data_IF_253537968608
#
_entry.id   IF_253537968608
#
_cell.length_a   1.000
_cell.length_b   1.000
_cell.length_c   1.000
_cell.angle_alpha   90.00
_cell.angle_beta   90.00
_cell.angle_gamma   90.00
#
_symmetry.space_group_name_H-M   'P 1'
#
loop_
_entity.id
_entity.type
_entity.pdbx_description
1 polymer ?
#
# COMPACT_ATOMS: atom_id res chain seq x y z
N UNK A 1 -18.48 1.05 -6.56
CA UNK A 1 -17.68 0.12 -6.09
C UNK A 1 -16.82 0.53 -4.93
N UNK A 2 -17.14 0.05 -3.89
CA UNK A 2 -17.01 0.80 -2.46
C UNK A 2 -16.53 -0.47 -1.47
N UNK A 3 -16.00 -1.45 -1.75
CA UNK A 3 -15.19 -2.19 -1.08
C UNK A 3 -13.55 -1.99 -1.34
N UNK A 4 -12.73 -3.32 0.10
CA UNK A 4 -11.62 -2.79 0.34
C UNK A 4 -11.09 -3.46 -0.90
N UNK A 5 -9.49 -2.79 -1.14
CA UNK A 5 -8.59 -2.98 -1.90
C UNK A 5 -7.18 -3.75 -1.75
N UNK A 6 -6.75 -4.76 -2.57
CA UNK A 6 -5.92 -5.27 -2.90
C UNK A 6 -4.67 -5.33 -3.57
N UNK A 7 -3.46 -4.17 -3.08
CA UNK A 7 -2.42 -4.50 -3.36
C UNK A 7 -1.07 -5.21 -3.62
N UNK A 8 -0.94 -5.74 -4.64
CA UNK A 8 -0.04 -6.65 -5.65
C UNK A 8 1.11 -6.24 -5.28
N UNK A 9 2.55 -6.05 -4.52
CA UNK A 9 3.72 -6.03 -5.16
C UNK A 9 4.62 -6.61 -4.82
N UNK A 10 4.63 -6.71 -6.53
CA UNK A 10 5.85 -7.59 -6.70
C UNK A 10 7.35 -7.08 -6.61
N UNK A 11 8.17 -7.60 -6.26
CA UNK A 11 9.67 -6.62 -5.68
C UNK A 11 9.78 -6.04 -4.60
N UNK A 12 8.90 -6.62 -3.71
CA UNK A 12 8.89 -5.74 -2.70
C UNK A 12 9.88 -5.67 -1.42
N UNK A 13 10.52 -5.92 -1.92
CA UNK A 13 12.19 -6.00 -1.00
C UNK A 13 12.73 -5.25 -2.07
N UNK A 14 12.38 -5.22 -3.31
CA UNK A 14 13.44 -4.04 -4.12
C UNK A 14 13.37 -2.78 -3.31
N UNK A 15 14.64 -1.85 -3.93
CA UNK A 15 15.34 -0.65 -3.15
C UNK A 15 13.72 0.48 -3.64
N UNK A 16 13.19 0.43 -4.82
CA UNK A 16 11.84 1.23 -4.70
C UNK A 16 10.84 1.48 -4.02
N UNK A 17 10.62 -0.32 -3.86
CA UNK A 17 9.52 -0.62 -2.61
C UNK A 17 10.04 -0.28 -1.33
N UNK A 18 11.16 -0.57 -1.05
CA UNK A 18 11.06 0.29 0.16
C UNK A 18 11.23 1.41 0.66
N UNK A 19 12.00 2.02 -0.21
CA UNK A 19 12.13 3.58 -0.17
C UNK A 19 11.24 4.83 -0.54
N UNK A 20 10.10 4.37 -1.32
CA UNK A 20 9.31 5.12 -2.21
C UNK A 20 7.82 4.43 -1.89
N UNK A 21 7.52 3.61 -2.42
CA UNK A 21 6.20 2.64 -2.41
C UNK A 21 5.31 2.32 -0.96
N UNK A 22 6.39 1.72 0.06
CA UNK A 22 5.90 1.69 1.33
C UNK A 22 5.47 2.65 1.88
N UNK A 23 6.61 3.48 1.82
CA UNK A 23 6.43 5.00 2.71
C UNK A 23 5.33 5.73 2.43
N UNK A 24 5.21 5.56 1.03
CA UNK A 24 3.46 6.38 0.16
C UNK A 24 2.65 5.89 0.72
N UNK A 25 2.61 4.38 0.72
CA UNK A 25 1.25 4.38 1.08
C UNK A 25 0.97 4.17 2.70
N UNK A 26 1.82 3.94 3.69
CA UNK A 26 1.64 4.29 4.70
C UNK A 26 1.14 5.61 5.03
N UNK A 27 1.51 6.37 4.25
CA UNK A 27 1.06 8.35 4.66
C UNK A 27 -0.20 8.24 3.90
N UNK A 28 -1.00 7.27 2.85
CA UNK A 28 -2.15 7.26 2.24
C UNK A 28 -2.74 6.31 3.76
N UNK A 29 -2.72 5.41 4.09
CA UNK A 29 -3.30 4.66 5.49
C UNK A 29 -3.33 5.90 6.86
N UNK A 30 -1.95 6.73 7.05
CA UNK A 30 -2.03 7.71 8.40
C UNK A 30 -3.09 9.11 7.62
N UNK A 31 -3.42 9.28 6.37
CA UNK A 31 -4.59 10.32 5.89
C UNK A 31 -5.57 9.53 5.73
N UNK A 32 -5.91 8.14 6.30
CA UNK A 32 -7.64 7.97 5.81
C UNK A 32 -7.36 7.54 4.41
N UNK A 33 -6.72 7.58 3.15
CA UNK A 33 -6.62 7.44 2.12
C UNK A 33 -7.09 6.14 1.45
N UNK A 34 -6.72 5.28 1.99
CA UNK A 34 -6.90 3.99 2.09
C UNK A 34 -8.16 3.32 2.74
N UNK A 35 -9.02 2.78 1.68
CA UNK A 35 -10.19 2.02 2.39
C UNK A 35 -10.18 1.24 3.41
N UNK A 36 -10.91 1.24 4.65
CA UNK A 36 -10.71 0.23 5.87
C UNK A 36 -10.38 -1.34 5.36
N UNK A 37 -9.60 -2.02 5.72
CA UNK A 37 -9.54 -3.37 5.60
C UNK A 37 -8.42 -3.90 3.78
N UNK A 38 -8.12 -2.48 3.75
CA UNK A 38 -7.41 -2.59 2.45
C UNK A 38 -6.31 -3.32 2.63
N UNK A 39 -5.60 -4.33 1.64
CA UNK A 39 -4.37 -5.09 2.19
C UNK A 39 -3.40 -4.89 1.34
N UNK A 40 -1.82 -4.83 2.08
CA UNK A 40 -0.58 -4.71 0.43
C UNK A 40 -0.13 -6.66 0.87
N UNK A 41 0.03 -7.12 -0.61
CA UNK A 41 0.57 -8.60 -0.35
C UNK A 41 1.85 -7.92 -1.37
N UNK A 42 3.06 -8.80 -0.85
CA UNK A 42 4.60 -8.63 -1.51
C UNK A 42 4.78 -9.63 -1.97
#
# INVERSE_FOLDING_TARGET
>A
MDGPIDILLFGGRGDLAQRKLIPALFQLHKNGSLKPGSRIIG
#
